data_IF_848112827762
#
_entry.id   IF_848112827762
#
_cell.length_a   1.000
_cell.length_b   1.000
_cell.length_c   1.000
_cell.angle_alpha   90.00
_cell.angle_beta   90.00
_cell.angle_gamma   90.00
#
_symmetry.space_group_name_H-M   'P 1'
#
loop_
_entity.id
_entity.type
_entity.pdbx_description
1 polymer ?
#
# COMPACT_ATOMS: atom_id res chain seq x y z
N UNK A 1 -8.97 -13.92 19.80
CA UNK A 1 -10.46 -13.56 20.04
C UNK A 1 -11.37 -13.75 18.48
N UNK A 2 -12.22 -14.12 18.82
CA UNK A 2 -12.96 -14.65 17.67
C UNK A 2 -13.27 -13.16 16.95
N UNK A 3 -13.19 -13.08 15.37
CA UNK A 3 -13.35 -12.04 14.71
C UNK A 3 -15.39 -11.71 15.15
N UNK A 4 -15.46 -10.44 14.81
CA UNK A 4 -17.00 -9.79 15.56
C UNK A 4 -17.46 -10.49 14.31
N UNK A 5 -18.76 -10.78 14.35
CA UNK A 5 -20.28 -11.73 13.33
C UNK A 5 -20.04 -10.76 12.27
N UNK A 6 -20.08 -9.25 12.02
CA UNK A 6 -20.40 -8.54 10.98
C UNK A 6 -18.87 -8.97 9.65
N UNK A 7 -17.75 -8.88 10.83
CA UNK A 7 -16.55 -9.26 9.69
C UNK A 7 -16.69 -10.26 8.99
N UNK A 8 -17.05 -11.54 10.01
CA UNK A 8 -17.52 -12.82 9.25
C UNK A 8 -17.97 -12.85 8.26
N UNK A 9 -19.51 -12.53 7.69
CA UNK A 9 -20.11 -12.09 7.00
C UNK A 9 -19.74 -11.47 5.70
N UNK A 10 -18.40 -10.70 5.90
CA UNK A 10 -18.13 -9.64 4.72
C UNK A 10 -16.41 -10.87 4.29
N UNK A 11 -16.16 -11.96 5.27
CA UNK A 11 -15.29 -12.65 4.47
C UNK A 11 -15.39 -13.98 3.81
N UNK A 12 -16.96 -14.10 4.14
CA UNK A 12 -17.11 -15.56 3.71
C UNK A 12 -17.39 -15.67 1.87
N UNK A 13 -17.93 -14.44 1.40
CA UNK A 13 -17.58 -14.52 0.05
C UNK A 13 -15.89 -14.69 -0.61
N UNK A 14 -15.06 -14.21 0.41
CA UNK A 14 -13.63 -14.36 0.46
C UNK A 14 -13.01 -15.87 0.20
N UNK A 15 -13.91 -16.27 1.24
CA UNK A 15 -13.27 -18.22 1.60
C UNK A 15 -14.10 -18.67 0.60
N UNK A 16 -15.31 -18.53 -0.29
CA UNK A 16 -16.13 -19.17 -1.55
C UNK A 16 -15.17 -19.50 -2.20
N UNK A 17 -14.84 -17.69 -2.78
CA UNK A 17 -13.89 -17.46 -4.17
C UNK A 17 -12.51 -18.54 -3.72
N UNK A 18 -11.46 -18.43 -2.69
CA UNK A 18 -10.52 -18.81 -2.83
C UNK A 18 -10.52 -20.32 -2.14
N UNK A 19 -11.45 -20.96 -1.67
CA UNK A 19 -11.05 -22.09 -1.00
C UNK A 19 -10.47 -22.51 0.12
N UNK A 20 -10.02 -23.77 0.16
CA UNK A 20 -9.38 -24.01 1.29
C UNK A 20 -7.82 -23.05 1.11
N UNK A 21 -7.66 -22.74 2.13
CA UNK A 21 -6.00 -21.58 1.89
C UNK A 21 -6.29 -20.64 1.99
N UNK A 22 -7.16 -19.95 2.01
CA UNK A 22 -7.94 -18.76 1.67
C UNK A 22 -7.24 -17.63 3.19
N UNK A 23 -7.43 -18.34 4.10
CA UNK A 23 -6.01 -17.46 5.39
C UNK A 23 -4.94 -17.07 4.70
N UNK A 24 -4.33 -17.94 4.50
CA UNK A 24 -3.18 -18.12 3.43
C UNK A 24 -2.98 -16.54 2.73
N UNK A 25 -3.96 -16.96 1.89
CA UNK A 25 -4.24 -15.55 0.72
C UNK A 25 -4.28 -14.57 1.45
N UNK A 26 -5.12 -13.90 2.33
CA UNK A 26 -5.68 -12.57 2.81
C UNK A 26 -4.89 -12.63 3.74
N UNK A 27 -3.35 -13.15 4.02
CA UNK A 27 -3.00 -12.77 5.11
C UNK A 27 -1.27 -12.29 4.07
N UNK A 28 -1.39 -12.78 2.87
CA UNK A 28 -0.21 -12.66 1.94
C UNK A 28 -0.70 -10.89 1.29
N UNK A 29 -2.24 -10.71 0.95
CA UNK A 29 -2.47 -9.44 0.71
C UNK A 29 -2.83 -8.58 1.54
N UNK A 30 -3.17 -8.81 2.75
CA UNK A 30 -2.84 -8.13 3.88
C UNK A 30 -1.39 -7.55 4.32
N UNK A 31 -0.25 -8.17 3.95
CA UNK A 31 1.61 -7.82 3.77
C UNK A 31 1.62 -6.95 2.74
N UNK A 32 0.84 -7.21 1.69
CA UNK A 32 0.98 -7.08 0.16
C UNK A 32 0.83 -4.97 0.41
N UNK A 33 -0.39 -4.93 1.14
CA UNK A 33 -1.16 -4.23 1.34
C UNK A 33 0.02 -2.67 2.22
N UNK A 34 -0.04 -3.79 3.37
CA UNK A 34 1.16 -2.87 4.12
C UNK A 34 1.99 -2.82 3.59
N UNK A 35 2.94 -3.26 3.06
CA UNK A 35 4.23 -2.96 2.18
C UNK A 35 3.83 -2.05 1.20
N UNK A 36 3.05 -1.87 0.55
CA UNK A 36 2.09 -0.26 -0.48
C UNK A 36 2.61 0.08 0.50
N UNK A 37 1.52 0.84 1.23
CA UNK A 37 1.20 1.94 2.08
C UNK A 37 3.07 2.26 3.05
N UNK A 38 3.68 1.67 3.20
CA UNK A 38 5.21 2.02 3.69
C UNK A 38 5.68 2.06 2.74
N UNK A 39 5.91 1.84 1.58
CA UNK A 39 6.58 2.31 0.00
C UNK A 39 5.92 3.55 -0.08
N UNK A 40 5.20 3.88 -0.19
CA UNK A 40 4.04 5.58 -0.19
C UNK A 40 4.61 6.19 0.75
N UNK A 41 4.51 6.19 2.04
CA UNK A 41 5.31 6.83 3.32
C UNK A 41 6.86 7.18 2.94
N UNK A 42 7.87 6.20 2.43
CA UNK A 42 9.06 6.99 2.42
C UNK A 42 9.20 7.34 1.33
N UNK A 43 8.23 7.47 0.50
CA UNK A 43 8.45 8.04 -1.08
C UNK A 43 8.04 9.65 -0.52
N UNK A 44 7.03 9.61 -0.28
CA UNK A 44 6.44 10.65 0.19
C UNK A 44 7.54 11.43 1.64
N UNK A 45 8.28 11.23 2.08
CA UNK A 45 9.04 11.54 3.16
C UNK A 45 10.75 12.12 1.90
N UNK A 46 11.00 11.11 1.14
CA UNK A 46 11.83 11.58 0.59
C UNK A 46 11.45 12.52 -0.43
N UNK A 47 10.21 12.84 -1.04
CA UNK A 47 10.08 13.93 -2.37
C UNK A 47 10.31 15.16 -0.99
N UNK A 48 9.71 15.11 0.07
CA UNK A 48 9.91 16.50 1.18
C UNK A 48 11.02 16.92 1.36
N UNK A 49 11.96 15.92 1.57
CA UNK A 49 13.32 15.55 2.19
C UNK A 49 14.49 16.73 0.35
N UNK A 50 13.45 16.21 -0.48
CA UNK A 50 14.28 16.95 -1.85
C UNK A 50 13.41 17.87 -2.13
N UNK A 51 12.25 18.02 -1.92
CA UNK A 51 12.05 19.60 -2.02
C UNK A 51 12.64 21.01 -1.01
N UNK A 52 12.41 20.40 -0.11
CA UNK A 52 13.33 21.10 0.96
C UNK A 52 14.76 21.38 0.78
N UNK A 53 15.46 20.78 0.24
CA UNK A 53 16.72 21.02 -0.73
C UNK A 53 17.09 21.40 -1.61
N UNK A 54 15.94 21.29 -2.22
CA UNK A 54 16.49 21.80 -3.86
C UNK A 54 15.95 22.87 -4.35
N UNK A 55 14.77 23.62 -3.07
CA UNK A 55 13.26 24.08 -3.49
C UNK A 55 12.02 23.93 -4.49
N UNK A 56 12.58 22.82 -5.25
CA UNK A 56 11.75 22.21 -6.09
C UNK A 56 10.49 21.91 -5.83
N UNK A 57 9.26 22.06 -6.31
CA UNK A 57 8.05 21.27 -6.16
C UNK A 57 7.94 20.10 -6.29
N UNK A 58 7.08 18.99 -5.75
CA UNK A 58 7.31 17.30 -6.08
C UNK A 58 6.85 17.13 -7.32
N UNK A 59 5.99 17.82 -8.39
CA UNK A 59 5.55 17.68 -9.86
C UNK A 59 7.42 18.11 -10.55
N UNK A 60 8.36 18.92 -9.78
CA UNK A 60 9.54 19.13 -10.91
C UNK A 60 10.37 18.59 -10.33
N UNK A 61 10.59 17.74 -9.14
CA UNK A 61 11.48 16.63 -8.95
C UNK A 61 10.73 15.03 -9.69
N UNK A 62 9.39 14.86 -9.35
CA UNK A 62 9.06 13.63 -10.30
C UNK A 62 9.30 13.79 -11.87
N UNK A 63 9.54 15.16 -12.55
CA UNK A 63 9.56 15.15 -14.06
C UNK A 63 11.43 15.24 -14.16
N UNK A 64 12.17 15.60 -12.69
CA UNK A 64 13.65 15.17 -13.41
C UNK A 64 13.72 13.81 -12.89
N UNK A 65 13.10 13.00 -12.41
CA UNK A 65 13.44 11.89 -12.12
C UNK A 65 12.29 11.00 -13.34
N UNK A 66 11.91 11.12 -13.93
CA UNK A 66 10.88 10.42 -15.13
C UNK A 66 11.83 11.06 -16.94
N UNK A 67 12.74 11.55 -16.09
CA UNK A 67 13.78 12.48 -17.20
C UNK A 67 12.90 13.09 -18.41
N UNK A 68 12.00 13.55 -17.97
CA UNK A 68 11.26 14.70 -18.41
C UNK A 68 12.14 16.22 -18.39
N UNK A 69 12.79 16.32 -19.19
CA UNK A 69 14.18 17.35 -19.30
C UNK A 69 12.63 18.69 -19.73
#
# INVERSE_FOLDING_TARGET
MPLPAALEKEIEPFKQVYGPGWARRLQALLREEARRKKAKRELAEFMRQVAGRSGLTEEEVFARLEGRS
#
